data_IF_908546331280
#
_entry.id   IF_908546331280
#
_cell.length_a   1.000
_cell.length_b   1.000
_cell.length_c   1.000
_cell.angle_alpha   90.00
_cell.angle_beta   90.00
_cell.angle_gamma   90.00
#
_symmetry.space_group_name_H-M   'P 1'
#
loop_
_entity.id
_entity.type
_entity.pdbx_description
1 polymer ?
#
# COMPACT_ATOMS: atom_id res chain seq x y z
N UNK A 1 -13.86 19.51 4.96
CA UNK A 1 -13.05 18.25 5.73
C UNK A 1 -11.89 18.96 7.12
N UNK A 2 -12.88 18.48 7.95
CA UNK A 2 -11.68 19.01 9.64
C UNK A 2 -10.97 17.64 9.72
N UNK A 3 -10.02 18.18 10.56
CA UNK A 3 -8.66 17.12 10.68
C UNK A 3 -8.95 15.74 11.28
N UNK A 4 -9.97 16.08 12.01
CA UNK A 4 -10.64 14.87 12.31
C UNK A 4 -11.25 13.82 10.97
N UNK A 5 -11.93 14.23 10.17
CA UNK A 5 -12.77 13.67 9.55
C UNK A 5 -10.90 13.02 8.13
N UNK A 6 -10.27 13.66 7.97
CA UNK A 6 -9.30 13.38 6.96
C UNK A 6 -8.24 12.04 7.96
N UNK A 7 -8.38 12.28 9.24
CA UNK A 7 -7.42 11.42 9.82
C UNK A 7 -8.45 9.84 9.94
N UNK A 8 -10.01 10.33 10.21
CA UNK A 8 -10.73 8.83 10.20
C UNK A 8 -10.44 8.40 9.04
N UNK A 9 -10.67 9.09 7.50
CA UNK A 9 -10.34 8.84 6.20
C UNK A 9 -9.72 7.97 5.80
N UNK A 10 -8.28 8.30 5.92
CA UNK A 10 -7.36 8.13 5.90
C UNK A 10 -6.97 6.20 6.67
N UNK A 11 -7.77 6.48 7.82
CA UNK A 11 -7.37 4.65 8.79
C UNK A 11 -8.26 4.49 8.32
N UNK A 12 -9.34 3.94 8.07
CA UNK A 12 -10.93 3.76 7.28
C UNK A 12 -9.99 2.71 6.16
N UNK A 13 -9.58 3.80 5.08
CA UNK A 13 -8.76 3.67 3.81
C UNK A 13 -7.69 2.39 4.23
N UNK A 14 -7.03 2.85 4.66
CA UNK A 14 -5.82 1.80 5.66
C UNK A 14 -6.04 0.21 6.10
N UNK A 15 -7.12 0.37 6.78
CA UNK A 15 -7.82 -0.89 7.42
C UNK A 15 -8.72 -1.63 6.16
N UNK A 16 -8.77 -0.73 5.24
CA UNK A 16 -9.59 -1.55 3.97
C UNK A 16 -8.38 -2.59 3.14
N UNK A 17 -7.31 -1.50 3.00
CA UNK A 17 -6.10 -1.97 2.36
C UNK A 17 -5.48 -3.18 3.11
N UNK A 18 -5.50 -3.53 4.51
CA UNK A 18 -5.39 -4.31 5.25
C UNK A 18 -6.17 -5.74 4.99
N UNK A 19 -7.11 -5.20 5.15
CA UNK A 19 -8.27 -6.63 5.17
C UNK A 19 -8.38 -7.35 3.78
N UNK A 20 -7.79 -6.31 2.88
CA UNK A 20 -7.66 -6.73 1.32
C UNK A 20 -6.48 -7.87 1.00
N UNK A 21 -5.39 -7.68 1.76
CA UNK A 21 -3.69 -8.10 2.04
C UNK A 21 -4.15 -9.37 2.69
N UNK A 22 -5.11 -9.04 3.84
CA UNK A 22 -4.63 -10.41 4.44
C UNK A 22 -5.73 -11.36 3.75
N UNK A 23 -7.19 -11.24 3.04
CA UNK A 23 -7.58 -11.75 2.04
C UNK A 23 -6.60 -12.80 0.52
N UNK A 24 -5.76 -11.79 0.17
CA UNK A 24 -5.12 -12.10 -0.31
C UNK A 24 -4.02 -13.22 -0.62
N UNK A 25 -3.31 -12.95 0.51
CA UNK A 25 -2.58 -13.99 1.36
C UNK A 25 -3.13 -14.87 2.09
N UNK A 26 -4.30 -14.90 2.18
CA UNK A 26 -5.39 -16.21 2.48
C UNK A 26 -5.24 -16.90 1.74
N UNK A 27 -5.85 -16.57 0.18
CA UNK A 27 -5.79 -16.64 -0.95
C UNK A 27 -4.81 -17.85 -1.40
N UNK A 28 -3.77 -17.24 -1.39
CA UNK A 28 -1.90 -17.47 -1.48
C UNK A 28 -1.68 -18.81 -1.03
N UNK A 29 -1.99 -18.84 0.33
CA UNK A 29 -1.91 -19.51 1.55
C UNK A 29 -2.68 -20.81 0.91
N UNK A 30 -3.84 -20.88 1.06
CA UNK A 30 -5.02 -21.65 -0.02
C UNK A 30 -4.74 -22.36 -1.24
N UNK A 31 -4.30 -21.81 -1.83
CA UNK A 31 -3.28 -22.42 -3.26
C UNK A 31 -2.27 -23.05 -2.93
N UNK A 32 -1.35 -22.98 -1.88
CA UNK A 32 -0.02 -23.48 -1.57
C UNK A 32 -0.29 -24.87 -0.68
N UNK A 33 -1.76 -24.44 -0.07
CA UNK A 33 -1.80 -25.73 0.94
C UNK A 33 -2.91 -26.93 0.16
N UNK A 34 -3.20 -26.41 -0.86
CA UNK A 34 -3.83 -27.51 -2.39
C UNK A 34 -2.56 -28.03 -3.15
N UNK A 35 -1.41 -27.38 -2.86
CA UNK A 35 -0.15 -28.15 -3.87
C UNK A 35 0.50 -29.28 -2.57
N UNK A 36 0.35 -28.79 -1.55
CA UNK A 36 1.13 -29.92 -0.06
C UNK A 36 0.39 -31.08 -0.31
N UNK A 37 -1.22 -30.76 -0.10
CA UNK A 37 -1.86 -31.67 -0.27
C UNK A 37 -2.08 -32.90 -1.15
N UNK A 38 -1.94 -32.01 -2.25
CA UNK A 38 -1.24 -32.89 -3.73
C UNK A 38 -0.40 -34.16 -3.41
N UNK A 39 1.15 -33.24 -2.74
CA UNK A 39 2.31 -34.41 -2.23
C UNK A 39 1.74 -35.63 -1.15
N UNK A 40 1.07 -35.03 -0.10
CA UNK A 40 0.19 -35.90 0.95
C UNK A 40 -1.44 -36.77 0.61
N UNK A 41 -0.90 -37.55 0.13
CA UNK A 41 -1.94 -38.30 -0.17
C UNK A 41 -3.30 -38.60 1.07
N UNK A 42 -4.07 -37.90 0.71
CA UNK A 42 -5.81 -37.58 1.09
C UNK A 42 -6.04 -37.82 -0.07
N UNK A 43 -7.19 -38.77 0.52
CA UNK A 43 -8.41 -38.43 -0.60
C UNK A 43 -9.60 -37.78 -1.16
N UNK A 44 -8.91 -36.94 -1.95
CA UNK A 44 -9.69 -35.96 -2.13
C UNK A 44 -9.45 -36.02 -3.42
N UNK A 45 -10.07 -35.81 -5.13
CA UNK A 45 -10.20 -35.65 -6.13
C UNK A 45 -9.51 -34.56 -7.01
N UNK A 46 -8.15 -34.23 -5.96
CA UNK A 46 -7.40 -33.12 -6.66
C UNK A 46 -5.54 -33.64 -6.66
N UNK A 47 -5.74 -35.10 -7.33
CA UNK A 47 -4.29 -35.04 -7.55
C UNK A 47 -4.16 -35.10 -9.51
N UNK A 48 -2.85 -34.85 -9.36
CA UNK A 48 -2.09 -34.13 -10.75
C UNK A 48 -2.57 -33.68 -11.56
N UNK A 49 -2.76 -33.33 -12.56
CA UNK A 49 -3.05 -32.09 -13.72
C UNK A 49 -4.46 -31.26 -13.01
N UNK A 50 -4.87 -31.54 -12.11
CA UNK A 50 -6.18 -30.84 -11.82
C UNK A 50 -5.68 -29.90 -10.61
N UNK A 51 -4.60 -30.02 -9.60
CA UNK A 51 -4.03 -29.58 -8.87
C UNK A 51 -3.04 -28.05 -9.47
N UNK A 52 -3.02 -28.51 -10.92
CA UNK A 52 -2.05 -27.48 -11.77
C UNK A 52 -3.54 -26.70 -12.07
N UNK A 53 -4.62 -26.98 -12.35
CA UNK A 53 -5.28 -26.37 -13.10
C UNK A 53 -6.31 -25.22 -11.94
N UNK A 54 -6.28 -26.24 -11.51
CA UNK A 54 -6.89 -25.39 -10.00
C UNK A 54 -6.34 -24.36 -9.31
N UNK A 55 -4.97 -24.52 -9.05
CA UNK A 55 -4.09 -23.47 -8.02
C UNK A 55 -3.43 -22.63 -8.64
N UNK A 56 -2.98 -23.01 -9.97
CA UNK A 56 -2.50 -21.84 -10.93
C UNK A 56 -3.13 -20.83 -11.15
N UNK A 57 -4.12 -21.02 -11.22
CA UNK A 57 -5.21 -20.27 -11.48
C UNK A 57 -5.62 -19.03 -10.08
N UNK A 58 -5.77 -19.77 -9.10
CA UNK A 58 -6.24 -19.14 -8.08
C UNK A 58 -4.65 -18.25 -7.23
N UNK A 59 -3.62 -19.12 -7.51
CA UNK A 59 -2.25 -18.31 -6.85
C UNK A 59 -1.94 -17.45 -8.33
N UNK A 60 -2.10 -17.18 -9.55
CA UNK A 60 -2.55 -15.86 -10.41
C UNK A 60 -3.14 -15.03 -9.92
N UNK A 61 -4.41 -15.04 -9.74
CA UNK A 61 -5.56 -14.28 -9.00
C UNK A 61 -4.72 -13.51 -7.89
N UNK A 62 -4.93 -14.51 -6.97
CA UNK A 62 -4.06 -14.04 -5.54
C UNK A 62 -3.07 -12.56 -5.92
N UNK A 63 -2.07 -12.97 -6.79
CA UNK A 63 -0.98 -12.29 -6.91
C UNK A 63 -1.17 -11.10 -7.72
N UNK A 64 -2.34 -10.99 -8.90
CA UNK A 64 -3.06 -9.84 -9.48
C UNK A 64 -3.70 -8.88 -8.19
N UNK A 65 -4.61 -9.71 -7.90
CA UNK A 65 -5.59 -8.85 -6.17
C UNK A 65 -4.57 -8.08 -5.64
N UNK A 66 -2.92 -8.64 -5.14
CA UNK A 66 -1.91 -8.22 -4.53
C UNK A 66 -1.62 -6.88 -5.42
N UNK A 67 -1.24 -7.02 -6.34
CA UNK A 67 -0.51 -6.26 -7.39
C UNK A 67 -1.19 -4.96 -6.93
N UNK A 68 -2.87 -5.38 -7.13
CA UNK A 68 -3.54 -3.77 -7.29
C UNK A 68 -3.77 -3.23 -5.79
N UNK A 69 -3.50 -4.13 -4.47
CA UNK A 69 -3.25 -3.25 -3.84
C UNK A 69 -1.84 -2.28 -3.60
N UNK A 70 -0.73 -2.58 -4.40
CA UNK A 70 0.65 -1.82 -4.20
C UNK A 70 -0.05 -0.26 -4.75
N UNK A 71 -0.97 -0.05 -5.16
CA UNK A 71 -1.11 1.42 -5.25
C UNK A 71 -0.63 2.50 -4.52
N UNK A 72 0.25 3.11 -4.54
CA UNK A 72 1.21 4.61 -4.16
C UNK A 72 0.30 5.22 -3.74
N UNK A 73 -0.05 5.16 -2.18
CA UNK A 73 -1.04 5.97 -1.78
C UNK A 73 -0.64 7.56 -2.15
N UNK A 74 -0.68 8.31 -2.74
CA UNK A 74 0.00 9.62 -3.48
C UNK A 74 -1.32 10.54 -2.91
N UNK A 75 -2.59 10.23 -3.33
CA UNK A 75 -3.78 11.12 -3.04
C UNK A 75 -3.79 11.12 -1.27
N UNK A 76 -3.42 10.32 -0.35
CA UNK A 76 -3.71 10.07 1.26
C UNK A 76 -2.54 11.09 1.65
N UNK A 77 -1.48 10.92 1.19
CA UNK A 77 0.01 11.57 1.25
C UNK A 77 -0.31 13.44 0.89
N UNK A 78 -1.14 13.69 -0.05
CA UNK A 78 -1.41 15.07 -0.16
C UNK A 78 -2.45 15.49 0.47
N UNK A 79 -3.01 14.32 1.36
CA UNK A 79 -4.05 14.68 2.11
C UNK A 79 -3.72 14.89 3.76
N UNK A 80 -2.67 14.28 4.06
CA UNK A 80 -1.80 13.87 5.07
C UNK A 80 -0.71 15.50 4.91
N UNK A 81 -0.11 15.92 4.27
CA UNK A 81 0.69 17.28 3.73
C UNK A 81 -0.23 18.25 4.26
N UNK A 82 -1.57 18.63 3.86
CA UNK A 82 -2.69 19.56 4.18
C UNK A 82 -2.57 19.34 5.69
N UNK A 83 -2.52 18.49 6.62
CA UNK A 83 -2.58 18.50 7.59
C UNK A 83 -1.58 18.79 8.60
N UNK A 84 -0.33 18.84 8.04
CA UNK A 84 1.30 19.09 8.40
C UNK A 84 1.37 20.16 7.99
N UNK A 85 0.88 21.34 7.59
CA UNK A 85 0.87 22.63 7.01
C UNK A 85 1.60 22.49 5.51
N UNK A 86 1.54 21.29 5.05
CA UNK A 86 2.59 21.07 3.51
C UNK A 86 3.82 20.93 3.72
N UNK A 87 4.20 20.63 5.26
CA UNK A 87 5.71 19.90 5.59
C UNK A 87 5.23 18.49 5.75
N UNK A 88 6.33 17.72 5.20
CA UNK A 88 6.12 16.21 5.06
C UNK A 88 7.88 15.74 4.84
N UNK A 89 7.65 14.60 5.96
CA UNK A 89 9.20 13.92 5.86
C UNK A 89 8.75 12.58 5.18
N UNK A 90 9.87 11.94 5.13
CA UNK A 90 9.56 10.00 5.15
C UNK A 90 9.06 9.46 6.31
N UNK A 91 9.68 9.80 7.52
CA UNK A 91 9.07 8.71 8.37
C UNK A 91 7.80 9.74 8.64
N UNK A 92 7.29 11.18 8.81
CA UNK A 92 6.09 11.41 9.35
C UNK A 92 4.76 10.63 8.40
N UNK A 93 5.02 10.60 7.08
CA UNK A 93 3.84 10.25 6.13
C UNK A 93 4.04 8.52 6.26
N UNK A 94 5.29 8.00 6.75
CA UNK A 94 5.33 6.45 6.83
C UNK A 94 4.52 5.70 7.93
N UNK A 95 4.52 6.65 9.29
CA UNK A 95 3.67 6.68 10.29
C UNK A 95 2.25 7.12 10.54
N UNK A 96 1.91 8.26 9.70
CA UNK A 96 1.12 8.92 9.31
C UNK A 96 0.09 7.84 8.25
N UNK A 97 0.52 7.72 7.40
CA UNK A 97 -0.01 6.66 6.26
C UNK A 97 0.02 4.95 6.73
N UNK A 98 0.82 4.64 7.62
CA UNK A 98 0.86 3.43 8.35
C UNK A 98 1.57 2.62 7.57
N UNK A 99 2.42 2.86 6.30
CA UNK A 99 3.41 1.99 5.30
C UNK A 99 4.76 2.22 5.72
N UNK A 100 5.12 1.33 4.75
CA UNK A 100 7.30 1.33 4.86
C UNK A 100 7.38 2.35 4.87
N UNK A 101 9.01 2.72 5.02
CA UNK A 101 9.53 4.00 4.79
C UNK A 101 9.82 3.90 3.13
N UNK A 102 10.37 2.78 2.74
CA UNK A 102 10.30 2.45 1.42
C UNK A 102 9.00 3.55 0.58
N UNK A 103 8.20 3.06 1.18
CA UNK A 103 7.26 3.32 0.13
C UNK A 103 6.58 4.51 0.06
N UNK A 104 7.00 5.32 1.78
CA UNK A 104 6.89 6.53 2.23
C UNK A 104 7.65 7.84 1.21
N UNK A 105 9.00 7.27 0.86
CA UNK A 105 10.08 7.60 -0.16
C UNK A 105 9.29 7.76 -1.45
N UNK A 106 9.40 6.50 -1.93
CA UNK A 106 8.55 6.47 -3.07
C UNK A 106 7.36 7.42 -3.87
N UNK A 107 6.80 7.40 -2.57
CA UNK A 107 5.44 8.65 -2.85
C UNK A 107 5.90 9.92 -2.98
N UNK A 108 7.20 10.25 -2.04
CA UNK A 108 7.76 11.88 -1.80
C UNK A 108 8.04 11.99 -2.98
N UNK A 109 8.57 10.89 -3.75
CA UNK A 109 9.62 10.86 -4.89
C UNK A 109 8.58 10.81 -6.15
N UNK A 110 7.15 10.54 -6.42
CA UNK A 110 6.43 10.60 -7.09
C UNK A 110 5.72 11.97 -6.92
N UNK A 111 5.74 12.81 -5.84
CA UNK A 111 4.95 13.57 -5.76
C UNK A 111 6.11 15.17 -6.18
N UNK A 112 7.40 14.83 -5.58
CA UNK A 112 8.12 15.67 -6.81
C UNK A 112 8.14 15.57 -8.15
N UNK A 113 8.80 14.55 -8.59
CA UNK A 113 8.06 14.18 -10.14
C UNK A 113 7.17 14.55 -10.66
N UNK A 114 5.94 14.61 -10.51
CA UNK A 114 4.81 15.39 -10.40
C UNK A 114 4.63 16.77 -10.29
N UNK A 115 5.28 17.23 -9.54
CA UNK A 115 5.26 18.76 -9.25
C UNK A 115 4.18 18.98 -8.21
N UNK A 116 3.79 18.04 -7.60
CA UNK A 116 2.87 18.09 -6.15
C UNK A 116 3.80 18.32 -4.98
N UNK A 117 5.36 18.36 -4.97
CA UNK A 117 5.94 18.97 -3.74
C UNK A 117 7.23 19.34 -3.90
N UNK A 118 8.24 20.33 -3.25
CA UNK A 118 9.47 20.03 -3.52
C UNK A 118 10.27 19.97 -2.31
N UNK A 119 11.52 19.89 -2.28
CA UNK A 119 12.37 19.40 -1.39
C UNK A 119 13.34 20.60 -1.35
N UNK A 120 12.63 20.63 0.43
CA UNK A 120 13.23 21.52 0.89
C UNK A 120 14.90 22.02 1.48
N UNK A 121 16.04 21.67 0.35
CA UNK A 121 17.23 21.82 0.50
C UNK A 121 17.71 22.28 2.19
N UNK A 122 17.38 22.62 2.36
CA UNK A 122 17.60 24.19 3.77
C UNK A 122 16.93 23.55 4.72
N UNK A 123 15.81 22.84 4.62
CA UNK A 123 15.06 22.18 6.18
C UNK A 123 15.28 20.65 6.63
N UNK A 124 16.20 20.47 7.39
CA UNK A 124 16.65 19.06 8.08
C UNK A 124 15.60 18.94 9.33
N UNK A 125 14.46 18.12 9.51
CA UNK A 125 14.11 17.83 10.91
C UNK A 125 14.14 16.76 11.17
N UNK A 126 14.86 16.46 12.35
CA UNK A 126 15.04 15.47 12.97
C UNK A 126 16.18 14.40 12.17
N UNK A 127 17.03 14.46 11.13
CA UNK A 127 17.62 14.89 10.46
C UNK A 127 17.39 13.65 8.92
N UNK A 128 15.88 14.15 8.56
CA UNK A 128 15.34 13.81 7.37
C UNK A 128 15.15 15.27 6.82
N UNK A 129 15.36 15.27 5.38
CA UNK A 129 14.77 15.65 4.00
C UNK A 129 13.08 15.96 4.51
N UNK A 130 12.95 17.44 4.57
CA UNK A 130 12.08 18.13 4.54
C UNK A 130 10.99 18.41 2.88
N UNK A 131 10.03 17.74 2.68
CA UNK A 131 9.61 18.17 1.59
C UNK A 131 7.94 18.98 1.80
N UNK A 132 8.24 20.01 1.02
CA UNK A 132 7.20 21.18 0.76
C UNK A 132 5.89 20.83 -0.27
N UNK A 133 5.13 20.50 0.20
CA UNK A 133 3.87 19.98 -0.68
C UNK A 133 3.22 21.50 -1.39
N UNK A 134 3.13 21.60 -2.23
CA UNK A 134 2.69 23.12 -3.06
C UNK A 134 1.56 22.71 -3.77
N UNK A 135 0.85 21.12 -4.63
CA UNK A 135 0.17 21.00 -5.11
C UNK A 135 -1.31 20.94 -5.01
N UNK A 136 -1.59 21.64 -3.22
CA UNK A 136 -2.99 21.00 -2.53
C UNK A 136 -4.15 21.74 -3.67
N UNK A 137 -3.66 22.97 -4.37
CA UNK A 137 -4.79 23.18 -5.40
C UNK A 137 -5.48 22.27 -6.33
N UNK A 138 -4.20 21.24 -7.01
CA UNK A 138 -4.68 20.86 -8.09
C UNK A 138 -5.86 19.05 -7.19
N UNK A 139 -5.80 19.07 -6.39
CA UNK A 139 -6.93 17.94 -6.13
C UNK A 139 -8.40 18.51 -5.94
N UNK A 140 -9.16 18.97 -7.32
CA UNK A 140 -9.56 18.73 -7.66
C UNK A 140 -11.12 18.15 -8.80
#
# INVERSE_FOLDING_TARGET
>A
MTHSETLEYIKNLNARRGKRRMSSWALIGLGVLIYLDAGWRFPIWLTGIWAFALGTPLIVLGLFWLMSTYKLPVREALLFARIEDGKITAPSLALGLNITLKTAEQVLTHLVQRGYAQVSTEEMEEGAIVYNVIGLQQLK
#
